data_IF_334427670931
#
_entry.id   IF_334427670931
#
_cell.length_a   1.000
_cell.length_b   1.000
_cell.length_c   1.000
_cell.angle_alpha   90.00
_cell.angle_beta   90.00
_cell.angle_gamma   90.00
#
_symmetry.space_group_name_H-M   'P 1'
#
loop_
_entity.id
_entity.type
_entity.pdbx_description
1 polymer ?
#
# COMPACT_ATOMS: atom_id res chain seq x y z
N UNK A 1 -1.26 13.82 -15.23
CA UNK A 1 -1.74 12.34 -15.56
C UNK A 1 -3.19 12.66 -14.64
N UNK A 2 -3.74 11.65 -14.98
CA UNK A 2 -4.91 11.71 -14.27
C UNK A 2 -5.07 10.92 -12.60
N UNK A 3 -5.98 11.09 -12.09
CA UNK A 3 -5.94 10.06 -10.64
C UNK A 3 -6.20 8.41 -11.16
N UNK A 4 -7.38 8.64 -11.96
CA UNK A 4 -7.69 7.29 -12.82
C UNK A 4 -6.84 6.49 -13.84
N UNK A 5 -5.56 7.50 -14.48
CA UNK A 5 -4.83 7.00 -15.08
C UNK A 5 -3.86 6.61 -14.43
N UNK A 6 -3.50 7.16 -13.16
CA UNK A 6 -2.48 6.19 -12.39
C UNK A 6 -2.71 5.51 -11.82
N UNK A 7 -3.92 5.33 -11.34
CA UNK A 7 -4.51 3.96 -10.65
C UNK A 7 -4.81 2.68 -11.78
N UNK A 8 -5.21 2.92 -13.22
CA UNK A 8 -4.94 2.01 -13.79
C UNK A 8 -3.24 1.42 -13.93
N UNK A 9 -2.60 2.36 -14.26
CA UNK A 9 -1.32 2.38 -13.84
C UNK A 9 -1.07 0.72 -12.40
N UNK A 10 -1.33 1.60 -11.62
CA UNK A 10 -1.14 0.63 -10.17
C UNK A 10 -1.67 -0.80 -10.53
N UNK A 11 -2.83 -1.25 -11.28
CA UNK A 11 -3.68 -2.24 -11.04
C UNK A 11 -2.57 -3.35 -12.12
N UNK A 12 -2.59 -2.63 -13.36
CA UNK A 12 -1.54 -3.23 -14.87
C UNK A 12 -0.45 -3.48 -13.92
N UNK A 13 0.71 -2.99 -13.37
CA UNK A 13 1.58 -3.25 -12.68
C UNK A 13 1.29 -4.64 -11.62
N UNK A 14 0.35 -4.36 -10.99
CA UNK A 14 -0.16 -5.74 -9.80
C UNK A 14 -0.28 -6.87 -11.07
N UNK A 15 -1.42 -6.68 -11.70
CA UNK A 15 -1.56 -7.85 -12.75
C UNK A 15 -0.43 -8.38 -13.12
N UNK A 16 0.84 -7.83 -13.59
CA UNK A 16 1.89 -8.37 -14.59
C UNK A 16 2.90 -9.04 -13.23
N UNK A 17 3.13 -7.99 -11.87
CA UNK A 17 3.51 -9.15 -11.10
C UNK A 17 2.79 -10.28 -10.64
N UNK A 18 1.24 -10.58 -10.74
CA UNK A 18 0.66 -11.60 -9.91
C UNK A 18 0.98 -12.86 -11.41
N UNK A 19 0.95 -12.28 -12.49
CA UNK A 19 1.07 -13.23 -13.87
C UNK A 19 2.59 -13.60 -13.43
N UNK A 20 3.61 -13.11 -13.55
CA UNK A 20 5.30 -13.22 -13.37
C UNK A 20 5.24 -14.51 -12.05
N UNK A 21 4.71 -14.45 -10.95
CA UNK A 21 4.70 -15.04 -9.22
C UNK A 21 4.46 -15.93 -10.04
N UNK A 22 2.66 -16.18 -10.30
CA UNK A 22 1.90 -17.36 -11.08
C UNK A 22 2.33 -18.26 -12.02
N UNK A 23 3.22 -18.09 -12.57
CA UNK A 23 3.64 -18.76 -13.30
C UNK A 23 4.91 -19.86 -12.91
N UNK A 24 5.07 -19.12 -11.93
CA UNK A 24 6.30 -20.11 -10.90
C UNK A 24 5.68 -20.67 -9.54
N UNK A 25 4.64 -21.32 -9.67
CA UNK A 25 4.33 -21.99 -7.94
C UNK A 25 2.87 -21.56 -7.94
N UNK A 26 1.94 -21.81 -6.93
CA UNK A 26 0.96 -22.21 -5.88
C UNK A 26 -0.61 -21.61 -6.70
N UNK A 27 -1.26 -23.19 -6.66
CA UNK A 27 -2.73 -22.72 -7.14
C UNK A 27 -3.62 -22.14 -6.26
N UNK A 28 -2.91 -21.35 -5.02
CA UNK A 28 -4.26 -20.51 -4.01
C UNK A 28 -3.19 -19.31 -3.81
N UNK A 29 -2.79 -18.10 -5.33
CA UNK A 29 -2.72 -17.11 -5.02
C UNK A 29 -3.72 -15.97 -5.03
N UNK A 30 -3.68 -14.78 -3.73
CA UNK A 30 -4.71 -13.92 -3.59
C UNK A 30 -4.64 -12.51 -3.53
N UNK A 31 -4.54 -11.72 -4.23
CA UNK A 31 -4.02 -10.35 -4.06
C UNK A 31 -5.54 -9.14 -4.44
N UNK A 32 -5.40 -8.87 -3.10
CA UNK A 32 -6.34 -7.67 -2.98
C UNK A 32 -5.67 -6.21 -2.92
N UNK A 33 -6.39 -4.98 -2.97
CA UNK A 33 -5.96 -3.87 -3.17
C UNK A 33 -7.12 -2.82 -2.14
N UNK A 34 -6.16 -2.12 -1.56
CA UNK A 34 -7.22 -1.51 -0.87
C UNK A 34 -6.69 0.22 -1.15
N UNK A 35 -8.32 0.92 -1.30
CA UNK A 35 -8.19 1.86 -1.42
C UNK A 35 -8.90 3.01 -0.40
N UNK A 36 -9.00 4.19 0.35
CA UNK A 36 -9.52 4.51 1.19
C UNK A 36 -10.39 5.46 0.20
N UNK A 37 -11.75 5.01 -0.04
CA UNK A 37 -12.57 6.41 0.05
C UNK A 37 -13.35 7.40 1.23
N UNK A 38 -12.35 8.62 0.93
CA UNK A 38 -12.31 9.67 1.42
C UNK A 38 -13.96 9.67 2.53
N UNK A 39 -14.63 9.58 1.51
CA UNK A 39 -16.00 9.29 2.01
C UNK A 39 -17.29 8.27 2.05
N UNK A 40 -17.36 7.47 3.27
CA UNK A 40 -18.41 7.05 3.68
C UNK A 40 -18.56 6.08 5.11
N UNK A 41 -17.01 5.46 5.56
CA UNK A 41 -16.68 4.57 6.42
C UNK A 41 -16.21 5.44 7.71
N UNK A 42 -16.72 6.66 8.20
CA UNK A 42 -16.17 7.84 8.99
C UNK A 42 -16.55 7.49 10.46
N UNK A 43 -17.89 6.26 10.81
CA UNK A 43 -18.42 6.36 12.26
C UNK A 43 -17.71 5.06 13.13
N UNK A 44 -16.73 4.41 13.11
CA UNK A 44 -16.57 3.15 13.54
C UNK A 44 -14.66 3.28 14.19
N UNK A 45 -13.94 4.34 13.50
CA UNK A 45 -12.88 4.23 14.02
C UNK A 45 -12.10 6.12 13.71
N UNK A 46 -12.76 6.55 13.85
CA UNK A 46 -11.79 8.21 13.59
C UNK A 46 -11.66 8.36 14.98
N UNK A 47 -11.43 7.75 15.73
CA UNK A 47 -10.89 8.35 17.03
C UNK A 47 -9.53 7.61 17.24
N UNK A 48 -9.05 7.32 16.77
CA UNK A 48 -7.18 7.37 16.58
C UNK A 48 -6.90 8.13 15.93
N UNK A 49 -5.41 8.48 16.71
CA UNK A 49 -4.92 9.85 16.86
C UNK A 49 -3.96 9.27 15.31
N UNK A 50 -3.81 10.36 14.49
CA UNK A 50 -2.96 10.12 13.53
C UNK A 50 -1.74 9.86 14.03
N UNK A 51 -0.92 9.34 13.37
CA UNK A 51 0.24 9.08 13.93
C UNK A 51 1.23 10.55 14.16
N UNK A 52 2.46 11.05 14.07
CA UNK A 52 3.34 11.96 13.45
C UNK A 52 4.57 10.68 12.49
N UNK A 53 4.43 9.93 12.50
CA UNK A 53 5.41 9.05 11.76
C UNK A 53 4.61 7.27 11.20
N UNK A 54 4.35 7.06 10.19
CA UNK A 54 4.64 5.49 10.23
C UNK A 54 6.13 5.07 9.67
N UNK A 55 6.39 3.84 10.65
CA UNK A 55 7.82 3.22 10.26
C UNK A 55 7.37 1.65 9.73
N UNK A 56 8.22 1.45 8.94
CA UNK A 56 8.20 0.26 8.50
C UNK A 56 9.23 -0.13 8.07
N UNK A 57 10.57 -1.20 8.51
CA UNK A 57 11.29 -1.46 7.64
C UNK A 57 12.39 -0.62 7.76
N UNK A 58 12.57 -0.19 6.51
CA UNK A 58 13.40 0.88 6.01
C UNK A 58 12.63 2.00 5.14
N UNK A 59 11.50 1.98 5.05
CA UNK A 59 9.79 2.53 4.87
C UNK A 59 9.40 3.88 6.17
N UNK A 60 9.99 4.98 5.62
CA UNK A 60 9.05 6.16 6.42
C UNK A 60 8.02 7.17 5.69
N UNK A 61 6.21 6.59 6.20
CA UNK A 61 5.52 7.84 5.89
C UNK A 61 5.36 8.52 6.71
N UNK A 62 4.79 10.10 6.31
CA UNK A 62 4.49 11.03 7.46
C UNK A 62 4.29 12.24 6.25
N UNK A 63 3.80 13.62 6.62
CA UNK A 63 3.35 14.50 6.16
C UNK A 63 4.42 14.93 4.83
N UNK A 64 5.76 14.84 5.01
CA UNK A 64 6.33 15.07 3.61
C UNK A 64 6.43 13.83 2.61
N UNK A 65 6.30 12.91 2.61
CA UNK A 65 5.77 12.14 1.48
C UNK A 65 5.91 10.48 2.33
N UNK A 66 6.53 9.66 1.33
CA UNK A 66 7.30 8.62 1.35
C UNK A 66 8.72 8.48 1.35
N UNK A 67 9.54 8.22 2.40
CA UNK A 67 10.96 7.86 2.47
C UNK A 67 11.17 6.80 2.54
N UNK A 68 12.06 6.02 1.11
CA UNK A 68 12.55 4.80 1.40
C UNK A 68 14.31 4.91 1.02
N UNK A 69 14.52 4.67 2.14
CA UNK A 69 16.07 4.09 2.47
C UNK A 69 16.73 5.74 2.33
N UNK A 70 17.24 6.61 1.23
CA UNK A 70 18.16 7.57 0.66
C UNK A 70 17.13 8.82 0.04
N UNK A 71 16.07 7.83 -0.53
CA UNK A 71 14.87 8.64 -1.42
C UNK A 71 13.48 9.48 -0.81
N UNK A 72 13.20 10.86 -1.20
CA UNK A 72 11.99 11.32 -0.23
C UNK A 72 11.19 11.53 -1.56
N UNK A 73 10.03 10.41 -1.71
CA UNK A 73 9.16 10.80 -2.36
C UNK A 73 7.99 11.58 -2.14
N UNK A 74 7.84 12.61 -2.51
CA UNK A 74 6.88 13.94 -1.61
C UNK A 74 4.91 13.83 -2.42
N UNK A 75 4.29 14.10 -1.49
CA UNK A 75 2.85 13.86 -1.97
C UNK A 75 3.18 14.90 -2.73
N UNK A 76 3.39 16.08 -3.30
CA UNK A 76 2.88 16.71 -4.55
C UNK A 76 3.71 16.05 -5.51
N UNK A 77 4.30 15.17 -5.76
CA UNK A 77 4.72 14.02 -6.62
C UNK A 77 3.67 12.75 -7.39
N UNK A 78 3.20 12.36 -5.84
CA UNK A 78 2.67 10.75 -5.93
C UNK A 78 0.94 11.33 -6.01
N UNK A 79 0.33 10.94 -7.43
CA UNK A 79 -0.79 11.03 -7.99
C UNK A 79 -1.64 10.12 -7.00
N UNK A 80 -1.39 8.91 -6.69
CA UNK A 80 -2.54 7.52 -6.06
C UNK A 80 -1.75 6.83 -5.07
N UNK A 81 -2.35 6.18 -4.15
CA UNK A 81 -1.89 4.77 -3.44
C UNK A 81 -2.38 4.34 -3.14
N UNK A 82 -2.15 2.56 -2.93
CA UNK A 82 -2.72 1.62 -2.47
C UNK A 82 -2.00 1.13 -1.99
N UNK A 83 -2.96 0.20 -0.71
CA UNK A 83 -2.17 -0.87 0.34
C UNK A 83 -2.69 -2.24 -0.32
N UNK A 84 -1.13 -3.04 -1.31
CA UNK A 84 -1.65 -4.23 -2.07
C UNK A 84 -1.13 -5.52 -0.66
N UNK A 85 -2.15 -6.37 -0.68
CA UNK A 85 -2.01 -7.49 0.24
C UNK A 85 -1.61 -8.46 -0.65
N UNK A 86 -0.66 -9.55 -0.56
CA UNK A 86 -0.57 -10.59 -1.22
C UNK A 86 -0.31 -11.78 -0.57
N UNK A 87 -0.81 -12.53 -0.51
CA UNK A 87 -1.30 -13.75 -0.22
C UNK A 87 -1.03 -14.83 -0.65
N UNK A 88 0.00 -15.48 -0.08
CA UNK A 88 0.22 -16.96 -1.05
C UNK A 88 0.48 -18.08 0.17
N UNK A 89 0.25 -19.11 -0.24
CA UNK A 89 0.44 -20.60 0.10
C UNK A 89 1.80 -21.22 0.75
N UNK A 90 2.16 -21.53 1.33
CA UNK A 90 3.56 -22.40 2.23
C UNK A 90 3.77 -23.17 1.30
N UNK A 91 4.77 -23.94 0.71
CA UNK A 91 5.45 -24.91 0.16
C UNK A 91 4.62 -26.33 0.55
N UNK A 92 3.85 -27.28 0.33
CA UNK A 92 3.38 -28.56 0.60
C UNK A 92 3.80 -29.40 1.27
N UNK A 93 3.35 -29.44 2.55
CA UNK A 93 4.19 -30.41 3.82
C UNK A 93 3.98 -29.20 4.71
N UNK A 94 3.24 -28.27 4.83
CA UNK A 94 3.39 -27.28 6.24
C UNK A 94 1.29 -27.45 5.77
N UNK A 95 0.59 -28.01 6.40
CA UNK A 95 -0.78 -27.77 6.45
C UNK A 95 -1.43 -26.47 6.73
N UNK A 96 -2.07 -25.30 5.81
CA UNK A 96 -2.87 -24.63 6.10
C UNK A 96 -2.05 -22.95 6.64
N UNK A 97 -1.08 -23.09 6.05
CA UNK A 97 -0.28 -21.25 6.86
C UNK A 97 -0.24 -20.76 5.26
N UNK A 98 -0.57 -19.66 5.53
CA UNK A 98 -0.56 -18.42 4.08
C UNK A 98 0.28 -17.79 4.92
N UNK A 99 1.00 -17.43 3.84
CA UNK A 99 2.55 -15.88 4.47
C UNK A 99 1.35 -14.69 3.38
N UNK A 100 1.58 -13.72 4.23
CA UNK A 100 0.94 -12.48 3.98
C UNK A 100 1.70 -11.52 3.82
N UNK A 101 2.23 -11.15 2.94
CA UNK A 101 3.28 -9.96 2.85
C UNK A 101 2.14 -8.80 2.19
N UNK A 102 2.47 -7.75 3.01
CA UNK A 102 1.67 -6.27 2.85
C UNK A 102 2.93 -4.92 1.63
N UNK A 103 2.18 -4.53 1.05
CA UNK A 103 3.01 -3.33 0.52
C UNK A 103 2.32 -2.25 0.13
N UNK A 104 3.47 -1.41 -0.03
CA UNK A 104 2.53 0.16 -0.16
C UNK A 104 3.09 0.09 -1.90
N UNK A 105 1.91 1.04 -2.90
CA UNK A 105 2.27 1.00 -4.17
C UNK A 105 1.63 2.35 -4.34
N UNK A 106 2.47 2.83 -4.83
CA UNK A 106 2.16 4.39 -5.49
C UNK A 106 2.58 4.41 -6.95
N UNK A 107 1.51 5.65 -7.46
CA UNK A 107 2.16 6.15 -8.68
C UNK A 107 2.85 7.61 -9.07
N UNK A 108 3.74 8.45 -9.23
CA UNK A 108 4.29 9.23 -9.83
C UNK A 108 3.28 10.37 -10.76
N UNK A 109 3.58 11.14 -10.36
CA UNK A 109 2.81 12.13 -11.87
C UNK A 109 3.65 11.83 -13.14
N UNK A 110 4.97 11.30 -13.16
CA UNK A 110 5.65 10.71 -14.19
C UNK A 110 5.44 9.40 -14.68
N UNK A 111 4.08 8.75 -14.35
CA UNK A 111 3.63 7.35 -14.07
C UNK A 111 4.39 6.31 -14.03
N UNK A 112 5.76 6.48 -13.16
CA UNK A 112 6.31 5.48 -12.90
C UNK A 112 5.67 4.82 -11.56
N UNK A 113 5.37 3.40 -11.39
CA UNK A 113 4.54 2.86 -10.48
C UNK A 113 5.97 1.88 -9.66
N UNK A 114 6.23 2.94 -7.96
CA UNK A 114 6.79 2.61 -6.86
C UNK A 114 6.17 1.24 -5.98
N UNK A 115 6.71 0.17 -5.47
CA UNK A 115 6.24 -1.02 -4.79
C UNK A 115 7.00 -0.81 -3.64
N UNK A 116 6.54 -0.99 -2.35
CA UNK A 116 7.37 -1.20 -1.16
C UNK A 116 7.31 -1.88 -0.32
N UNK A 117 8.32 -2.42 0.15
CA UNK A 117 7.69 -3.76 1.16
C UNK A 117 6.96 -2.91 2.44
N UNK A 118 6.08 -3.39 3.16
CA UNK A 118 5.96 -3.02 4.51
C UNK A 118 6.08 -3.55 5.65
N UNK A 119 6.01 -5.32 5.56
CA UNK A 119 6.64 -6.35 6.93
C UNK A 119 5.27 -5.93 7.47
N UNK A 120 4.95 -6.13 8.57
CA UNK A 120 3.67 -6.32 9.23
C UNK A 120 2.91 -5.30 9.67
N UNK A 121 1.52 -4.84 9.04
CA UNK A 121 1.41 -3.92 9.29
C UNK A 121 -0.02 -3.88 10.47
N UNK A 122 0.16 -4.75 11.20
CA UNK A 122 -1.55 -4.93 11.91
C UNK A 122 -1.43 -4.44 12.94
N UNK A 123 -0.76 -3.41 13.14
CA UNK A 123 -0.75 -1.80 13.84
C UNK A 123 -1.40 -0.90 13.79
N UNK A 124 -1.40 -0.97 12.23
CA UNK A 124 -2.15 -0.03 11.49
C UNK A 124 -3.76 -0.44 10.99
N UNK A 125 -3.95 -1.77 11.25
CA UNK A 125 -4.79 -2.31 10.60
C UNK A 125 -5.43 -2.17 9.04
N UNK A 126 -7.15 -1.76 9.11
CA UNK A 126 -7.47 -0.84 7.68
C UNK A 126 -7.47 0.76 7.80
N UNK A 127 -6.50 1.43 8.91
CA UNK A 127 -6.43 2.47 8.53
C UNK A 127 -5.06 3.25 8.06
N UNK A 128 -4.44 2.12 7.52
CA UNK A 128 -3.19 2.44 6.84
C UNK A 128 -3.68 3.52 6.10
N UNK A 129 -4.05 3.15 4.90
CA UNK A 129 -4.12 4.12 3.55
C UNK A 129 -5.27 5.38 4.22
N UNK A 130 -5.92 5.34 5.27
CA UNK A 130 -6.87 6.35 6.53
C UNK A 130 -5.47 7.48 6.37
N UNK A 131 -4.41 7.25 7.35
CA UNK A 131 -3.82 7.90 8.05
C UNK A 131 -3.22 8.54 6.66
N UNK A 132 -2.68 7.57 5.32
CA UNK A 132 -2.07 8.46 4.17
C UNK A 132 -2.75 9.23 3.51
N UNK A 133 -3.67 8.98 3.72
CA UNK A 133 -4.67 10.17 2.69
C UNK A 133 -4.71 11.94 3.81
N UNK A 134 -4.81 11.50 5.26
CA UNK A 134 -4.89 12.53 6.26
C UNK A 134 -3.53 12.90 6.11
N UNK A 135 -2.56 12.63 5.82
CA UNK A 135 -0.92 13.18 5.56
C UNK A 135 -0.82 14.16 4.49
N UNK A 136 -1.31 13.39 3.07
CA UNK A 136 -1.31 14.35 1.79
C UNK A 136 -2.61 15.49 2.45
N UNK A 137 -2.87 15.55 2.61
CA UNK A 137 -4.52 16.45 3.03
C UNK A 137 -3.60 17.81 3.97
N UNK A 138 -2.69 17.04 4.88
CA UNK A 138 -2.05 18.48 5.64
C UNK A 138 -2.73 18.59 6.84
N UNK A 139 -3.23 17.08 7.11
CA UNK A 139 -3.97 17.10 8.45
C UNK A 139 -3.63 17.38 9.89
N UNK A 140 -3.82 17.69 11.11
CA UNK A 140 -2.84 17.27 12.24
C UNK A 140 -1.63 17.83 11.96
N UNK A 141 -1.16 18.94 10.99
CA UNK A 141 -0.08 19.70 10.80
C UNK A 141 0.09 20.89 11.54
#
# INVERSE_FOLDING_TARGET
MTEKECLDNIVTFCNSELKKKSWLIFNDHTVTLDKTRLLQDYEKDANFPLPPLLQFEDTHVDHNGVKIENTLYKWSDICSTVVKYDRRATKMGEEGKFITDNYLVFCLQTGKVIEVKLGDIRQYSNLLIHYIEQYKLGIGK
#
